data_IF_181569754489
#
_entry.id   IF_181569754489
#
_cell.length_a   1.000
_cell.length_b   1.000
_cell.length_c   1.000
_cell.angle_alpha   90.00
_cell.angle_beta   90.00
_cell.angle_gamma   90.00
#
_symmetry.space_group_name_H-M   'P 1'
#
loop_
_entity.id
_entity.type
_entity.pdbx_description
1 polymer ?
#
# COMPACT_ATOMS: atom_id res chain seq x y z
N UNK A 1 -13.81 19.39 -11.70
CA UNK A 1 -12.28 19.27 -10.20
C UNK A 1 -10.97 19.60 -10.37
N UNK A 2 -10.07 20.62 -10.87
CA UNK A 2 -8.62 20.74 -11.36
C UNK A 2 -8.06 19.60 -10.44
N UNK A 3 -6.93 18.99 -11.16
CA UNK A 3 -6.16 18.03 -10.15
C UNK A 3 -5.73 18.76 -9.63
N UNK A 4 -5.10 18.33 -7.93
CA UNK A 4 -4.38 19.00 -7.36
C UNK A 4 -2.77 19.78 -8.00
N UNK A 5 -2.06 20.41 -7.71
CA UNK A 5 -0.62 20.59 -8.48
C UNK A 5 -0.20 19.86 -7.94
N UNK A 6 0.27 19.27 -7.20
CA UNK A 6 1.21 18.32 -6.81
C UNK A 6 0.94 16.67 -7.38
N UNK A 7 -0.08 16.61 -7.76
CA UNK A 7 -0.32 15.82 -8.56
C UNK A 7 0.04 16.00 -10.16
N UNK A 8 -0.54 17.25 -10.30
CA UNK A 8 -0.45 17.21 -11.81
C UNK A 8 0.78 17.40 -12.23
N UNK A 9 1.99 17.96 -11.39
CA UNK A 9 3.07 17.85 -11.62
C UNK A 9 3.93 16.25 -11.09
N UNK A 10 3.44 15.55 -10.55
CA UNK A 10 3.91 14.18 -10.62
C UNK A 10 3.45 13.34 -11.87
N UNK A 11 2.08 13.64 -12.65
CA UNK A 11 1.99 13.27 -14.03
C UNK A 11 3.04 13.97 -14.64
N UNK A 12 2.89 15.10 -14.82
CA UNK A 12 3.86 15.82 -16.35
C UNK A 12 5.12 15.42 -16.20
N UNK A 13 5.86 15.15 -14.97
CA UNK A 13 7.16 14.63 -14.71
C UNK A 13 7.37 13.17 -15.03
N UNK A 14 6.59 11.97 -14.80
CA UNK A 14 6.51 10.74 -15.20
C UNK A 14 6.44 10.88 -16.68
N UNK A 15 5.47 11.73 -17.33
CA UNK A 15 4.87 11.84 -18.88
C UNK A 15 6.43 12.18 -19.47
N UNK A 16 7.57 12.86 -18.84
CA UNK A 16 8.52 13.37 -19.82
C UNK A 16 9.74 12.27 -19.45
N UNK A 17 9.47 11.55 -18.29
CA UNK A 17 10.88 10.55 -17.95
C UNK A 17 11.13 9.22 -18.88
N UNK A 18 11.99 9.12 -18.91
CA UNK A 18 12.20 7.74 -19.99
C UNK A 18 11.24 6.52 -19.23
N UNK A 19 10.65 5.90 -20.31
CA UNK A 19 10.14 4.65 -20.00
C UNK A 19 10.54 3.47 -19.80
N UNK A 20 11.98 3.45 -20.17
CA UNK A 20 12.92 2.51 -19.40
C UNK A 20 12.82 1.78 -17.86
N UNK A 21 12.63 0.90 -17.38
CA UNK A 21 12.99 0.53 -16.15
C UNK A 21 13.50 -0.89 -16.01
N UNK A 22 14.60 -0.41 -15.06
CA UNK A 22 15.21 -1.86 -14.62
C UNK A 22 14.33 -2.88 -13.93
N UNK A 23 14.55 -4.50 -14.58
CA UNK A 23 13.60 -5.30 -13.47
C UNK A 23 14.37 -4.99 -12.19
N UNK A 24 12.72 -5.34 -11.77
CA UNK A 24 12.31 -5.38 -9.84
C UNK A 24 12.43 -7.21 -9.48
N UNK A 25 13.24 -7.82 -9.52
CA UNK A 25 13.94 -9.19 -9.25
C UNK A 25 12.63 -10.12 -7.78
N UNK A 26 12.54 -8.94 -7.15
CA UNK A 26 11.97 -9.32 -5.95
C UNK A 26 11.16 -7.78 -5.08
N UNK A 27 10.40 -7.99 -3.97
CA UNK A 27 9.95 -7.52 -2.87
C UNK A 27 10.98 -6.34 -2.23
N UNK A 28 11.83 -6.74 -2.07
CA UNK A 28 13.09 -6.15 -1.36
C UNK A 28 13.76 -4.97 -2.54
N UNK A 29 14.27 -5.49 -3.84
CA UNK A 29 14.27 -4.85 -4.61
C UNK A 29 13.25 -3.53 -4.67
N UNK A 30 12.05 -3.65 -5.61
CA UNK A 30 10.83 -2.90 -4.58
C UNK A 30 10.98 -2.01 -3.81
N UNK A 31 11.10 -2.57 -2.84
CA UNK A 31 10.94 -1.36 -1.20
C UNK A 31 11.91 -0.73 -1.74
N UNK A 32 13.26 -0.60 -1.87
CA UNK A 32 14.06 -0.15 -2.27
C UNK A 32 14.12 0.95 -3.12
N UNK A 33 12.90 1.10 -3.86
CA UNK A 33 12.59 2.27 -5.06
C UNK A 33 11.50 2.68 -4.14
N UNK A 34 10.20 2.01 -3.72
CA UNK A 34 9.15 2.69 -3.36
C UNK A 34 9.16 3.42 -1.76
N UNK A 35 10.08 2.77 -0.88
CA UNK A 35 10.32 3.85 0.67
C UNK A 35 11.22 5.23 0.29
N UNK A 36 12.36 5.60 -0.34
CA UNK A 36 12.19 6.45 -1.07
C UNK A 36 11.35 7.65 -1.40
N UNK A 37 10.35 7.24 -1.97
CA UNK A 37 9.55 7.75 -2.59
C UNK A 37 8.38 8.24 -1.40
N UNK A 38 8.05 7.42 -0.78
CA UNK A 38 7.05 7.23 0.53
C UNK A 38 7.78 8.39 1.84
N UNK A 39 9.31 8.54 1.62
CA UNK A 39 9.57 9.49 2.46
C UNK A 39 9.39 10.59 2.34
N UNK A 40 9.12 10.93 0.93
CA UNK A 40 8.81 12.42 0.24
C UNK A 40 7.64 12.88 0.43
N UNK A 41 6.77 12.84 1.47
CA UNK A 41 5.76 13.41 1.86
C UNK A 41 4.64 13.69 0.80
N UNK A 42 4.72 13.18 -0.39
CA UNK A 42 4.24 13.30 -1.85
C UNK A 42 2.44 13.09 -1.28
N UNK A 43 1.50 14.01 -1.49
CA UNK A 43 -0.23 13.57 -1.78
C UNK A 43 0.18 11.92 -2.48
N UNK A 44 -1.26 11.35 -1.35
CA UNK A 44 -1.32 9.59 -2.00
C UNK A 44 -1.61 9.34 -3.89
N UNK A 45 -2.09 10.02 -4.42
CA UNK A 45 -1.99 9.98 -5.85
C UNK A 45 -1.10 10.37 -6.61
N UNK A 46 0.02 11.05 -6.10
CA UNK A 46 1.18 11.71 -6.59
C UNK A 46 2.21 10.67 -6.44
N UNK A 47 2.10 9.99 -5.39
CA UNK A 47 3.01 9.03 -4.25
C UNK A 47 2.27 7.96 -6.08
N UNK A 48 1.14 7.62 -5.98
CA UNK A 48 0.62 6.39 -6.50
C UNK A 48 1.57 6.32 -8.27
N UNK A 49 1.24 7.60 -8.93
CA UNK A 49 1.82 7.77 -9.89
C UNK A 49 3.13 7.44 -10.15
N UNK A 50 3.88 8.32 -9.01
CA UNK A 50 5.49 8.23 -9.50
C UNK A 50 5.96 6.64 -9.15
N UNK A 51 5.15 5.78 -8.30
CA UNK A 51 5.90 4.69 -7.75
C UNK A 51 4.71 3.94 -8.69
N UNK A 52 4.24 3.83 -9.85
CA UNK A 52 3.46 2.90 -10.54
C UNK A 52 4.48 2.92 -12.08
N UNK A 53 5.03 4.79 -11.97
CA UNK A 53 6.01 4.44 -13.47
C UNK A 53 7.43 4.20 -13.06
N UNK A 54 7.84 4.18 -11.60
CA UNK A 54 8.86 3.30 -11.34
C UNK A 54 9.01 1.92 -11.82
N UNK A 55 7.71 1.50 -12.11
CA UNK A 55 7.64 -0.24 -11.96
C UNK A 55 7.99 -0.92 -13.27
N UNK A 56 8.58 -1.98 -13.59
CA UNK A 56 8.74 -2.74 -14.24
C UNK A 56 7.86 -3.65 -14.81
N UNK A 57 6.73 -3.39 -13.96
CA UNK A 57 5.56 -4.61 -14.64
C UNK A 57 4.33 -4.52 -13.83
N UNK A 58 3.25 -5.02 -14.15
CA UNK A 58 1.67 -4.39 -13.36
C UNK A 58 1.45 -4.62 -11.77
N UNK A 59 2.15 -5.79 -11.53
CA UNK A 59 2.14 -6.22 -10.30
C UNK A 59 2.92 -4.73 -9.18
N UNK A 60 4.27 -4.67 -9.74
CA UNK A 60 4.19 -3.48 -8.59
C UNK A 60 4.20 -2.29 -9.15
N UNK A 61 3.45 -1.91 -9.98
CA UNK A 61 2.49 -0.76 -10.13
C UNK A 61 1.51 -0.88 -9.21
N UNK A 62 0.59 -1.87 -9.59
CA UNK A 62 -0.44 -2.12 -8.43
C UNK A 62 -0.34 -2.08 -7.45
N UNK A 63 0.95 -2.65 -6.56
CA UNK A 63 1.71 -2.82 -5.18
C UNK A 63 1.63 -1.15 -5.30
N UNK A 64 2.55 0.06 -5.55
CA UNK A 64 3.18 1.08 -5.41
C UNK A 64 1.30 2.03 -5.11
N UNK A 65 0.17 1.35 -6.23
CA UNK A 65 -0.84 1.98 -6.13
C UNK A 65 -1.85 1.75 -4.31
N UNK A 66 -1.49 0.56 -4.44
CA UNK A 66 -2.29 -0.05 -3.35
C UNK A 66 -2.15 1.16 -2.19
N UNK A 67 -0.27 0.45 -1.76
CA UNK A 67 0.55 1.36 -0.56
C UNK A 67 0.26 3.18 -0.49
N UNK A 68 0.09 3.59 -1.78
CA UNK A 68 -0.50 4.79 -1.40
C UNK A 68 -1.73 4.77 -1.35
N UNK A 69 -2.77 4.11 -1.46
CA UNK A 69 -4.47 4.11 -0.83
C UNK A 69 -4.49 3.89 0.80
N UNK A 70 -3.82 2.91 1.34
CA UNK A 70 -3.05 2.83 2.63
C UNK A 70 -3.07 3.99 3.30
N UNK A 71 -2.14 4.86 3.05
CA UNK A 71 -1.13 6.00 3.36
C UNK A 71 -2.36 7.36 3.07
N UNK A 72 -3.37 6.91 2.72
CA UNK A 72 -4.81 7.80 2.00
C UNK A 72 -5.54 7.69 3.72
N UNK A 73 -5.62 6.14 3.27
CA UNK A 73 -6.70 5.52 4.69
C UNK A 73 -6.23 6.03 6.02
N UNK A 74 -4.66 5.82 6.19
CA UNK A 74 -4.31 5.72 7.18
C UNK A 74 -3.25 6.63 7.37
N UNK A 75 -3.15 8.16 7.51
CA UNK A 75 -2.49 8.84 7.52
C UNK A 75 -0.69 8.73 8.23
N UNK A 76 -1.32 7.64 9.13
CA UNK A 76 -0.43 7.88 10.26
C UNK A 76 1.03 6.75 10.61
N UNK A 77 0.52 6.18 9.00
CA UNK A 77 1.29 4.92 8.54
C UNK A 77 2.72 5.09 8.00
N UNK A 78 3.79 4.49 8.77
CA UNK A 78 5.11 5.14 8.69
C UNK A 78 5.81 5.00 7.23
N UNK A 79 6.36 5.70 7.10
CA UNK A 79 6.71 5.79 5.59
C UNK A 79 7.49 4.29 5.08
N UNK A 80 8.11 3.92 5.75
CA UNK A 80 8.93 2.66 5.77
C UNK A 80 7.98 1.10 5.94
N UNK A 81 7.10 1.83 6.46
CA UNK A 81 6.29 0.57 6.59
C UNK A 81 5.24 -0.01 5.43
N UNK A 82 5.31 -1.62 5.26
CA UNK A 82 4.19 -1.64 4.28
C UNK A 82 3.04 -2.21 4.60
N UNK A 83 1.88 -2.04 4.11
CA UNK A 83 0.52 -2.09 4.74
C UNK A 83 -0.12 -3.22 3.98
N UNK A 84 -1.48 -4.39 4.79
CA UNK A 84 -2.31 -4.74 4.09
C UNK A 84 -3.24 -4.31 4.73
N UNK A 85 -4.22 -4.78 3.93
CA UNK A 85 -5.51 -4.19 4.51
C UNK A 85 -6.76 -5.86 4.09
N UNK A 86 -6.56 -6.09 5.32
CA UNK A 86 -7.34 -7.62 5.57
C UNK A 86 -8.25 -7.86 6.23
N UNK A 87 -9.72 -7.74 5.10
CA UNK A 87 -11.14 -7.51 5.15
C UNK A 87 -11.78 -8.44 5.03
N UNK A 88 -11.36 -9.41 3.79
CA UNK A 88 -12.22 -10.52 3.14
C UNK A 88 -11.99 -11.61 4.07
N UNK A 89 -13.11 -12.29 4.33
CA UNK A 89 -12.68 -13.71 5.00
C UNK A 89 -13.06 -14.77 3.48
N UNK A 90 -13.54 -16.25 4.01
CA UNK A 90 -13.86 -17.32 3.49
C UNK A 90 -15.71 -16.84 3.08
N UNK A 91 -16.20 -16.41 4.10
CA UNK A 91 -17.66 -16.42 4.13
C UNK A 91 -17.72 -14.50 2.93
N UNK A 92 -17.19 -13.80 2.75
CA UNK A 92 -17.14 -12.67 2.20
C UNK A 92 -16.29 -11.43 3.01
N UNK A 93 -16.96 -10.24 2.68
CA UNK A 93 -16.10 -9.03 2.82
C UNK A 93 -17.14 -8.26 3.69
N UNK A 94 -18.62 -8.49 4.04
CA UNK A 94 -19.93 -7.62 4.47
C UNK A 94 -19.55 -7.98 6.07
N UNK A 95 -19.99 -6.83 6.29
CA UNK A 95 -19.81 -6.61 8.18
C UNK A 95 -20.06 -8.36 8.60
N UNK A 96 -21.36 -8.62 8.30
CA UNK A 96 -21.79 -9.89 8.68
C UNK A 96 -20.87 -11.22 8.24
N UNK A 97 -20.15 -11.27 7.20
CA UNK A 97 -19.69 -12.28 7.21
C UNK A 97 -17.87 -12.47 7.89
N UNK A 98 -17.88 -11.35 8.35
CA UNK A 98 -16.65 -11.04 9.15
C UNK A 98 -16.74 -12.14 10.46
N UNK A 99 -15.70 -12.93 10.69
CA UNK A 99 -15.49 -14.15 12.02
C UNK A 99 -14.53 -13.69 13.08
N UNK A 100 -13.69 -12.87 12.42
CA UNK A 100 -12.12 -12.76 12.78
C UNK A 100 -12.81 -11.85 14.24
N UNK A 101 -11.97 -12.50 15.27
CA UNK A 101 -12.79 -11.93 16.72
C UNK A 101 -11.39 -10.99 17.44
N UNK A 102 -11.30 -9.86 18.09
CA UNK A 102 -10.74 -8.99 18.97
C UNK A 102 -11.02 -9.61 20.59
N UNK A 103 -10.36 -9.96 20.87
CA UNK A 103 -10.56 -10.51 22.65
C UNK A 103 -9.26 -9.82 23.61
N UNK A 104 -9.97 -9.06 24.22
CA UNK A 104 -9.25 -7.58 25.43
C UNK A 104 -8.47 -8.97 26.33
N UNK A 105 -7.08 -9.04 26.94
CA UNK A 105 -6.23 -9.90 27.73
C UNK A 105 -6.64 -9.24 28.85
N UNK A 106 -6.52 -9.34 30.20
CA UNK A 106 -6.40 -9.29 31.24
C UNK A 106 -4.96 -8.46 31.78
N UNK A 107 -4.26 -8.48 30.98
CA UNK A 107 -3.23 -7.49 31.30
C UNK A 107 -2.84 -6.47 30.38
N UNK A 108 -3.55 -5.76 29.30
CA UNK A 108 -3.71 -5.16 28.37
C UNK A 108 -3.27 -5.87 27.29
N UNK A 109 -3.93 -4.82 26.19
CA UNK A 109 -4.15 -5.45 24.42
C UNK A 109 -4.38 -6.65 24.59
N UNK A 110 -4.99 -7.35 23.42
CA UNK A 110 -6.13 -7.78 22.75
C UNK A 110 -4.93 -9.66 22.35
N UNK A 111 -5.89 -10.31 22.14
CA UNK A 111 -5.93 -11.58 21.17
C UNK A 111 -6.77 -10.98 19.67
N UNK A 112 -6.11 -11.16 19.13
CA UNK A 112 -6.60 -11.25 17.31
C UNK A 112 -6.92 -12.56 16.68
N UNK A 113 -7.98 -13.28 16.47
CA UNK A 113 -8.51 -14.20 15.81
C UNK A 113 -8.91 -14.87 14.81
N UNK A 114 -8.28 -15.23 13.80
CA UNK A 114 -9.43 -15.19 12.92
C UNK A 114 -8.47 -15.73 11.23
N UNK A 115 -9.23 -16.27 9.99
CA UNK A 115 -8.82 -15.77 8.65
C UNK A 115 -8.78 -14.89 7.48
N UNK A 116 -7.83 -14.15 6.76
CA UNK A 116 -8.23 -13.59 6.19
C UNK A 116 -8.01 -13.60 4.64
N UNK A 117 -8.58 -13.50 3.31
CA UNK A 117 -8.40 -13.82 1.70
C UNK A 117 -7.87 -12.88 1.48
N UNK A 118 -6.72 -12.97 0.40
CA UNK A 118 -7.22 -11.76 -0.83
C UNK A 118 -5.98 -10.26 -0.02
N UNK A 119 -5.34 -10.93 0.87
CA UNK A 119 -4.62 -9.67 1.80
C UNK A 119 -3.45 -9.54 0.83
N UNK A 120 -3.39 -8.28 -0.22
CA UNK A 120 -2.22 -8.33 -0.82
C UNK A 120 -0.95 -7.78 -0.46
N UNK A 121 0.02 -7.90 -0.15
CA UNK A 121 1.64 -8.18 0.30
C UNK A 121 1.40 -8.52 2.09
N UNK A 122 0.88 -9.38 2.38
CA UNK A 122 0.48 -9.55 3.95
C UNK A 122 1.55 -10.53 4.28
N UNK A 123 2.48 -11.17 3.07
CA UNK A 123 3.95 -11.78 3.43
C UNK A 123 4.54 -11.20 3.93
N UNK A 124 4.65 -9.52 4.26
CA UNK A 124 6.17 -8.74 3.82
C UNK A 124 5.29 -7.28 4.75
N UNK A 125 4.12 -7.55 5.20
CA UNK A 125 3.44 -6.12 5.35
C UNK A 125 4.05 -6.30 7.13
N UNK A 126 4.18 -5.32 7.76
CA UNK A 126 4.59 -4.68 8.76
C UNK A 126 3.70 -4.64 9.77
N UNK A 127 2.17 -4.27 8.41
CA UNK A 127 1.20 -3.49 9.24
C UNK A 127 -0.17 -4.22 8.46
N UNK A 128 -0.66 -4.52 9.21
CA UNK A 128 -1.90 -4.87 9.31
C UNK A 128 -3.03 -4.33 9.58
N UNK A 129 -4.35 -4.33 8.85
CA UNK A 129 -6.08 -3.21 8.72
C UNK A 129 -6.45 -3.73 8.63
#
# INVERSE_FOLDING_TARGET
MPMPEPTAAALSDCLRAPTGVDEITDVQAWMARWVPLATRGLPPMALALRGGHAADRLGWAFAAGYQAALRALVPTLPADALAAFCVTEEGGNRPRDIRTTLTPLPGGGYTLNGAKRWSTMSPVATQLF
#
